data_IF_897186993772
#
_entry.id   IF_897186993772
#
_cell.length_a   1.000
_cell.length_b   1.000
_cell.length_c   1.000
_cell.angle_alpha   90.00
_cell.angle_beta   90.00
_cell.angle_gamma   90.00
#
_symmetry.space_group_name_H-M   'P 1'
#
loop_
_entity.id
_entity.type
_entity.pdbx_description
1 polymer ?
#
# COMPACT_ATOMS: atom_id res chain seq x y z
N UNK A 1 20.94 -7.76 40.51
CA UNK A 1 20.88 -6.44 40.15
C UNK A 1 19.56 -6.30 39.31
N UNK A 2 18.45 -5.22 38.86
CA UNK A 2 17.93 -4.91 38.17
C UNK A 2 18.77 -4.60 36.97
N UNK A 3 18.31 -4.76 35.83
CA UNK A 3 19.22 -4.28 34.43
C UNK A 3 18.94 -3.32 33.80
N UNK A 4 20.12 -2.18 33.95
CA UNK A 4 19.30 -0.91 33.48
C UNK A 4 18.30 -0.74 32.20
N UNK A 5 17.74 0.45 32.33
CA UNK A 5 16.39 0.75 31.32
C UNK A 5 16.76 1.26 30.08
N UNK A 6 16.76 0.25 29.23
CA UNK A 6 16.58 0.45 27.40
C UNK A 6 16.63 1.92 27.36
N UNK A 7 18.10 2.39 27.41
CA UNK A 7 19.02 3.77 26.84
C UNK A 7 17.85 4.46 26.25
N UNK A 8 16.81 5.33 26.63
CA UNK A 8 15.93 6.65 25.90
C UNK A 8 16.93 7.02 25.20
N UNK A 9 16.43 7.42 24.00
CA UNK A 9 17.25 8.37 23.10
C UNK A 9 17.36 9.30 23.23
N UNK A 10 18.35 10.00 23.74
CA UNK A 10 18.49 11.21 24.24
C UNK A 10 18.88 12.78 23.26
N UNK A 11 18.15 13.33 22.96
CA UNK A 11 17.99 14.47 22.26
C UNK A 11 19.23 15.49 22.33
N UNK A 12 20.11 15.41 23.47
CA UNK A 12 21.40 15.94 23.12
C UNK A 12 22.32 14.84 21.94
N UNK A 13 22.22 13.70 22.15
CA UNK A 13 23.10 13.00 21.71
C UNK A 13 22.45 12.97 19.54
N UNK A 14 21.32 13.19 19.88
CA UNK A 14 20.96 13.06 18.18
C UNK A 14 21.20 14.79 17.81
N UNK A 15 20.80 15.57 18.55
CA UNK A 15 21.53 16.83 18.17
C UNK A 15 22.53 17.36 17.64
N UNK A 16 23.71 17.02 18.94
CA UNK A 16 25.00 16.50 18.15
C UNK A 16 25.46 16.00 17.03
N UNK A 17 25.12 14.81 16.73
CA UNK A 17 24.94 14.51 15.21
C UNK A 17 24.41 14.98 14.03
N UNK A 18 22.99 15.35 14.24
CA UNK A 18 22.07 16.43 13.22
C UNK A 18 23.38 17.65 13.61
N UNK A 19 24.10 18.54 13.86
CA UNK A 19 24.75 19.56 14.16
C UNK A 19 25.89 18.87 12.98
N UNK A 20 26.61 17.77 13.21
CA UNK A 20 27.78 17.51 12.45
C UNK A 20 27.53 16.99 10.97
N UNK A 21 26.18 16.79 10.62
CA UNK A 21 25.89 16.00 9.36
C UNK A 21 25.63 17.90 8.52
N UNK A 22 24.87 19.03 9.46
CA UNK A 22 24.64 20.12 9.02
C UNK A 22 26.42 21.12 8.38
N UNK A 23 27.04 20.86 8.96
CA UNK A 23 28.63 21.01 8.93
C UNK A 23 28.79 20.35 7.62
N UNK A 24 29.08 19.16 7.74
CA UNK A 24 29.23 18.38 6.90
C UNK A 24 28.54 18.25 5.07
N UNK A 25 27.39 18.17 5.11
CA UNK A 25 26.29 17.90 4.14
C UNK A 25 25.76 16.97 3.96
N UNK A 26 24.93 16.32 3.23
CA UNK A 26 24.14 15.43 3.15
C UNK A 26 25.18 14.11 2.38
N UNK A 27 25.70 14.90 0.98
CA UNK A 27 27.28 14.13 0.16
C UNK A 27 27.54 13.32 1.48
N UNK A 28 28.22 14.06 1.97
CA UNK A 28 29.51 13.08 3.17
C UNK A 28 28.74 12.29 4.44
N UNK A 29 28.19 11.92 4.35
CA UNK A 29 27.42 11.74 5.05
C UNK A 29 27.68 9.89 5.94
N UNK A 30 28.08 9.08 4.17
CA UNK A 30 28.95 8.07 4.56
C UNK A 30 30.49 8.29 5.26
N UNK A 31 30.81 9.31 5.57
CA UNK A 31 32.28 9.74 5.71
C UNK A 31 32.03 10.03 7.62
N UNK A 32 30.58 10.18 8.35
CA UNK A 32 30.19 10.96 9.36
C UNK A 32 30.51 9.64 10.55
N UNK A 33 30.97 9.75 11.49
CA UNK A 33 30.06 9.00 12.21
C UNK A 33 29.17 9.77 13.17
N UNK A 34 27.88 8.88 13.24
CA UNK A 34 26.55 9.31 13.34
C UNK A 34 26.39 7.59 14.07
N UNK A 35 26.35 7.34 15.22
CA UNK A 35 25.88 6.37 15.61
C UNK A 35 24.75 5.94 15.88
N UNK A 36 23.92 6.98 16.69
CA UNK A 36 22.82 7.47 17.01
C UNK A 36 21.92 7.75 15.86
N UNK A 37 22.44 8.34 14.84
CA UNK A 37 21.68 8.47 13.62
C UNK A 37 20.85 7.17 12.88
N UNK A 38 22.31 6.49 12.66
CA UNK A 38 22.29 4.81 12.12
C UNK A 38 21.46 4.35 13.39
N UNK A 39 21.20 4.34 14.43
CA UNK A 39 20.67 3.68 14.78
C UNK A 39 18.91 4.06 14.88
N UNK A 40 18.94 5.05 14.52
CA UNK A 40 17.08 5.49 14.72
C UNK A 40 17.21 4.27 13.22
N UNK A 41 17.79 5.20 12.11
CA UNK A 41 17.83 4.31 10.75
C UNK A 41 17.70 2.95 10.62
N UNK A 42 17.95 1.90 11.49
CA UNK A 42 17.89 0.99 11.79
C UNK A 42 16.77 0.11 12.46
N UNK A 43 16.10 0.75 13.08
CA UNK A 43 14.82 1.29 13.87
C UNK A 43 13.41 1.00 12.84
N UNK A 44 14.01 1.98 11.59
CA UNK A 44 13.21 2.38 10.40
C UNK A 44 12.33 0.96 9.72
N UNK A 45 11.26 0.54 9.26
CA UNK A 45 11.05 -0.14 8.26
C UNK A 45 11.84 0.26 7.14
N UNK A 46 12.35 -0.86 6.99
CA UNK A 46 13.30 -0.83 5.22
C UNK A 46 12.42 -1.00 4.56
N UNK A 47 12.24 -0.26 3.47
CA UNK A 47 11.59 -0.55 2.16
C UNK A 47 11.63 -2.05 1.41
N UNK A 48 10.76 -2.62 0.83
CA UNK A 48 11.47 -4.04 -0.03
C UNK A 48 12.48 -3.67 -0.65
N UNK A 49 13.46 -4.30 -0.96
CA UNK A 49 15.25 -3.82 -2.03
C UNK A 49 14.22 -4.43 -3.28
N UNK A 50 14.04 -2.95 -3.92
CA UNK A 50 13.36 -2.59 -5.05
C UNK A 50 12.36 -1.98 -5.53
N UNK A 51 12.19 -0.78 -4.84
CA UNK A 51 11.95 0.41 -5.28
C UNK A 51 12.94 1.10 -5.10
N UNK A 52 13.53 1.94 -6.27
CA UNK A 52 14.66 2.67 -6.88
C UNK A 52 15.24 3.61 -5.32
N UNK A 53 16.26 3.33 -5.18
CA UNK A 53 17.02 4.13 -3.58
C UNK A 53 17.06 5.67 -4.02
N UNK A 54 15.88 6.40 -3.26
CA UNK A 54 15.99 7.76 -3.49
C UNK A 54 17.48 8.02 -2.94
N UNK A 55 17.83 8.96 -3.72
CA UNK A 55 19.64 8.83 -3.85
C UNK A 55 20.04 9.50 -1.82
N UNK A 56 20.58 8.75 -1.00
CA UNK A 56 20.55 8.64 0.22
C UNK A 56 20.40 7.35 1.07
N UNK A 57 21.44 7.57 1.62
CA UNK A 57 21.42 5.90 2.49
C UNK A 57 20.56 6.13 3.57
N UNK A 58 20.37 5.70 4.56
CA UNK A 58 19.56 4.98 5.74
C UNK A 58 19.74 6.29 6.72
N UNK A 59 20.67 6.98 6.62
CA UNK A 59 20.54 8.05 8.11
C UNK A 59 19.87 8.94 6.92
N UNK A 60 19.85 9.25 5.43
CA UNK A 60 19.53 10.08 4.94
C UNK A 60 17.78 10.32 5.02
N UNK A 61 17.35 9.39 4.81
CA UNK A 61 15.90 8.76 4.99
C UNK A 61 15.46 9.23 6.37
N UNK A 62 16.12 8.85 7.53
CA UNK A 62 15.70 9.49 8.78
C UNK A 62 15.55 11.02 8.97
N UNK A 63 16.75 11.41 8.42
CA UNK A 63 16.65 13.19 8.12
C UNK A 63 15.44 13.62 7.36
N UNK A 64 15.59 13.25 6.25
CA UNK A 64 14.20 13.56 5.42
C UNK A 64 12.48 13.32 6.14
N UNK A 65 12.25 12.00 6.57
CA UNK A 65 11.20 11.71 7.37
C UNK A 65 11.16 12.30 8.50
N UNK A 66 12.35 13.04 9.22
CA UNK A 66 12.04 13.80 10.49
C UNK A 66 11.65 15.59 10.09
N UNK A 67 11.84 16.12 9.13
CA UNK A 67 11.77 17.10 8.50
C UNK A 67 10.94 17.33 8.06
N UNK A 68 9.96 16.56 7.60
CA UNK A 68 8.66 15.94 6.63
C UNK A 68 7.61 16.20 8.03
N UNK A 69 8.11 15.84 8.80
CA UNK A 69 6.70 15.88 9.89
C UNK A 69 6.95 17.16 10.52
N UNK A 70 7.87 18.36 10.39
CA UNK A 70 7.80 19.76 10.94
C UNK A 70 6.58 20.44 10.76
N UNK A 71 5.68 19.97 10.20
CA UNK A 71 4.12 20.82 9.82
C UNK A 71 4.21 22.06 9.08
N UNK A 72 5.27 21.54 7.74
CA UNK A 72 5.69 22.60 6.85
C UNK A 72 5.80 24.33 7.24
N UNK A 73 5.54 25.05 6.21
CA UNK A 73 5.80 26.87 6.55
C UNK A 73 8.07 27.10 6.46
N UNK A 74 7.84 28.06 7.22
CA UNK A 74 9.48 28.72 7.01
C UNK A 74 10.02 27.81 8.13
N UNK A 75 9.40 27.05 9.22
CA UNK A 75 10.39 25.88 9.64
C UNK A 75 10.87 24.82 9.30
N UNK A 76 10.14 23.95 8.28
CA UNK A 76 10.33 22.40 7.69
C UNK A 76 11.11 23.28 6.72
N UNK A 77 10.86 24.43 5.96
CA UNK A 77 11.43 25.10 4.83
C UNK A 77 13.16 25.46 4.66
N UNK A 78 13.44 26.29 5.81
CA UNK A 78 14.74 26.24 6.49
C UNK A 78 15.52 25.55 7.16
N UNK A 79 14.78 24.11 7.61
CA UNK A 79 15.35 22.94 7.86
C UNK A 79 16.01 22.19 6.79
N UNK A 80 15.19 21.90 5.85
CA UNK A 80 16.10 21.40 4.51
C UNK A 80 16.95 21.52 3.64
N UNK A 81 16.99 23.55 3.57
CA UNK A 81 17.83 24.20 3.12
C UNK A 81 19.01 24.08 4.18
N UNK A 82 19.19 23.79 5.51
CA UNK A 82 20.44 23.70 6.42
C UNK A 82 20.48 22.96 6.26
N UNK A 83 20.33 22.04 6.01
CA UNK A 83 20.92 19.86 5.95
C UNK A 83 20.95 20.17 4.47
N UNK A 84 20.33 20.73 3.20
CA UNK A 84 20.53 20.17 2.17
C UNK A 84 19.90 19.37 1.48
N UNK A 85 18.29 19.24 2.12
CA UNK A 85 17.39 18.03 1.75
C UNK A 85 16.49 18.71 0.59
N UNK A 86 16.63 20.06 0.48
CA UNK A 86 15.87 20.58 -1.11
C UNK A 86 16.16 20.46 -2.45
N UNK A 87 15.65 20.37 -2.82
CA UNK A 87 15.82 19.83 -4.43
C UNK A 87 16.91 20.82 -4.45
N UNK A 88 17.96 20.08 -5.36
CA UNK A 88 18.83 21.03 -6.29
C UNK A 88 19.97 21.43 -4.99
N UNK A 89 19.87 21.12 -4.08
CA UNK A 89 20.67 22.03 -2.54
C UNK A 89 22.13 20.69 -1.99
N UNK A 90 21.81 19.48 -2.51
CA UNK A 90 22.68 18.33 -2.19
C UNK A 90 24.16 18.68 -1.46
N UNK A 91 24.86 19.52 -2.98
CA UNK A 91 26.24 19.63 -2.87
C UNK A 91 26.49 20.97 -2.66
N UNK A 92 25.70 21.83 -1.85
CA UNK A 92 26.04 23.16 -1.95
C UNK A 92 26.95 22.97 -0.72
N UNK A 93 27.60 24.29 -0.27
CA UNK A 93 28.39 24.39 0.96
C UNK A 93 27.46 25.06 1.60
N UNK A 94 28.59 24.41 3.26
CA UNK A 94 27.28 24.63 4.15
C UNK A 94 26.95 26.45 4.53
N UNK A 95 27.96 26.96 4.66
CA UNK A 95 27.52 28.78 4.00
C UNK A 95 26.64 29.26 3.64
N UNK A 96 26.47 28.15 1.89
CA UNK A 96 25.35 28.41 1.00
C UNK A 96 23.59 28.32 1.66
N UNK A 97 23.97 26.96 2.01
CA UNK A 97 23.45 26.32 2.84
C UNK A 97 22.60 27.48 3.83
N UNK A 98 23.41 28.21 4.37
CA UNK A 98 22.75 28.68 6.26
C UNK A 98 22.69 30.10 5.20
N UNK A 99 23.00 30.82 4.11
CA UNK A 99 22.37 31.34 3.42
C UNK A 99 21.37 31.47 3.49
N UNK A 100 20.79 30.24 2.42
CA UNK A 100 19.11 30.32 1.82
C UNK A 100 18.38 29.89 2.93
N UNK A 101 18.77 29.35 3.81
CA UNK A 101 18.04 29.37 5.35
C UNK A 101 17.46 30.56 5.85
N UNK A 102 18.51 31.58 6.25
CA UNK A 102 18.51 32.68 6.66
C UNK A 102 17.62 33.71 5.91
N UNK A 103 17.52 33.11 4.93
CA UNK A 103 16.45 34.28 4.06
C UNK A 103 15.22 33.99 3.97
N UNK A 104 14.83 32.30 3.81
CA UNK A 104 13.07 32.23 4.50
C UNK A 104 12.90 32.66 5.84
N UNK A 105 13.75 32.68 6.80
CA UNK A 105 13.48 33.35 7.75
C UNK A 105 13.45 35.24 7.68
N UNK A 106 13.93 35.79 6.53
CA UNK A 106 13.91 37.26 6.41
C UNK A 106 14.76 38.01 7.42
N UNK A 107 15.87 36.92 7.81
CA UNK A 107 17.23 37.54 8.77
C UNK A 107 18.79 37.26 8.30
N UNK A 108 19.52 38.15 8.53
CA UNK A 108 20.74 38.17 8.13
C UNK A 108 21.09 36.79 9.13
N UNK A 109 22.53 36.44 7.94
CA UNK A 109 23.08 34.98 8.20
C UNK A 109 23.73 34.96 9.71
N UNK A 110 24.32 36.36 10.35
CA UNK A 110 24.45 36.15 11.36
C UNK A 110 23.26 35.54 12.83
N UNK A 111 22.41 36.45 12.55
CA UNK A 111 21.35 36.31 13.30
C UNK A 111 20.71 34.58 13.26
N UNK A 112 20.94 34.74 12.14
CA UNK A 112 20.45 32.77 11.94
C UNK A 112 21.13 32.11 12.44
N UNK A 113 22.29 31.76 12.47
CA UNK A 113 23.65 31.61 12.70
C UNK A 113 23.55 31.59 14.45
N UNK A 114 23.21 32.18 15.12
CA UNK A 114 23.18 32.83 17.17
C UNK A 114 21.74 32.11 17.15
N UNK A 115 21.17 32.42 16.65
CA UNK A 115 19.69 32.16 16.70
C UNK A 115 18.61 30.75 16.50
N UNK A 116 18.14 31.10 14.86
CA UNK A 116 17.27 30.24 14.27
C UNK A 116 18.48 29.11 14.20
N UNK A 117 19.14 28.73 13.77
CA UNK A 117 19.95 27.51 13.33
C UNK A 117 20.06 26.65 14.77
N UNK A 118 20.83 27.01 15.93
CA UNK A 118 20.05 26.18 16.86
C UNK A 118 18.71 25.62 17.45
N UNK A 119 17.63 26.71 17.15
CA UNK A 119 16.17 26.41 17.29
C UNK A 119 15.25 25.09 16.21
N UNK A 120 15.88 25.63 14.76
CA UNK A 120 16.03 24.69 13.70
C UNK A 120 16.71 23.11 13.74
N UNK A 121 17.67 23.22 14.16
CA UNK A 121 18.58 21.81 14.67
C UNK A 121 17.74 21.21 15.84
N UNK A 122 17.63 21.96 16.90
CA UNK A 122 16.84 20.64 17.75
C UNK A 122 15.41 20.93 17.75
N UNK A 123 14.55 21.07 16.75
CA UNK A 123 13.57 20.85 16.53
C UNK A 123 13.65 19.52 15.49
N UNK A 124 14.47 18.79 14.57
CA UNK A 124 14.82 18.01 13.75
C UNK A 124 15.53 17.48 14.73
N UNK A 125 15.73 17.76 15.60
CA UNK A 125 16.53 16.67 16.62
C UNK A 125 15.41 15.78 17.29
N UNK A 126 14.49 16.88 17.90
CA UNK A 126 13.38 16.58 18.44
C UNK A 126 12.39 15.84 17.76
N UNK A 127 12.17 15.66 16.24
CA UNK A 127 11.28 14.78 15.40
C UNK A 127 12.08 13.53 15.26
N UNK A 128 13.19 13.85 14.79
CA UNK A 128 13.82 12.22 15.49
C UNK A 128 14.27 11.10 16.44
N UNK A 129 13.82 11.89 17.43
CA UNK A 129 13.66 11.04 18.52
C UNK A 129 11.88 10.82 18.72
N UNK A 130 11.24 11.21 18.19
CA UNK A 130 9.91 11.08 18.24
C UNK A 130 9.97 10.24 16.80
N UNK A 131 10.77 10.13 15.68
CA UNK A 131 10.69 9.15 15.10
C UNK A 131 10.86 7.70 15.61
N UNK A 132 12.48 7.84 16.13
CA UNK A 132 12.72 6.33 16.60
C UNK A 132 12.10 5.77 18.07
N UNK A 133 11.13 7.02 18.79
CA UNK A 133 10.29 6.29 19.89
C UNK A 133 9.43 5.44 19.03
N UNK A 134 8.73 6.21 18.06
CA UNK A 134 7.53 5.46 17.43
C UNK A 134 7.94 4.04 16.93
N UNK A 135 9.61 3.89 16.53
CA UNK A 135 9.47 2.50 15.34
C UNK A 135 10.22 2.23 16.67
N UNK A 136 10.72 2.08 17.45
CA UNK A 136 11.38 1.36 18.79
C UNK A 136 9.68 0.48 19.47
N UNK A 137 8.52 1.55 19.54
CA UNK A 137 7.36 1.21 20.10
C UNK A 137 6.42 0.14 19.16
N UNK A 138 6.47 0.48 17.83
CA UNK A 138 5.70 -0.73 16.61
C UNK A 138 7.18 -1.88 16.73
N UNK A 139 8.32 -1.61 16.48
CA UNK A 139 9.04 -2.90 16.97
C UNK A 139 9.06 -3.70 18.10
N UNK A 140 8.46 -2.97 19.22
CA UNK A 140 8.22 -3.85 20.58
C UNK A 140 7.20 -4.53 20.27
N UNK A 141 6.17 -3.93 20.07
CA UNK A 141 4.63 -4.45 19.78
C UNK A 141 4.37 -5.86 18.47
N UNK A 142 5.68 -5.89 17.70
CA UNK A 142 6.06 -7.01 16.46
C UNK A 142 6.67 -7.65 17.12
N UNK A 143 7.49 -7.60 18.40
CA UNK A 143 8.50 -8.67 19.12
C UNK A 143 7.87 -9.00 20.24
N UNK A 144 7.13 -8.04 20.77
CA UNK A 144 6.30 -8.82 22.13
C UNK A 144 4.97 -10.16 21.45
N UNK A 145 4.75 -9.85 19.91
CA UNK A 145 3.84 -10.79 19.44
C UNK A 145 4.84 -11.66 18.34
N UNK A 146 5.93 -12.67 19.16
CA UNK A 146 5.91 -13.43 18.66
C UNK A 146 5.50 -15.15 19.11
N UNK A 147 4.29 -15.37 18.49
CA UNK A 147 3.88 -16.51 18.45
C UNK A 147 4.84 -17.53 18.32
N UNK A 148 5.71 -19.18 18.57
CA UNK A 148 6.44 -19.80 18.12
C UNK A 148 6.50 -19.78 16.83
N UNK A 149 7.32 -19.89 16.48
CA UNK A 149 8.19 -20.18 14.80
C UNK A 149 7.60 -20.94 14.43
N UNK A 150 6.26 -20.53 13.49
CA UNK A 150 5.05 -21.23 12.85
C UNK A 150 5.07 -19.95 11.62
N UNK A 151 5.62 -20.48 10.24
CA UNK A 151 4.71 -19.83 9.16
C UNK A 151 3.86 -19.08 9.15
N UNK A 152 3.11 -18.26 9.24
CA UNK A 152 1.92 -17.71 9.33
C UNK A 152 1.09 -18.63 8.19
N UNK A 153 0.05 -19.00 8.65
CA UNK A 153 -0.90 -20.01 7.33
C UNK A 153 -0.98 -18.83 6.27
N UNK A 154 -1.11 -19.25 4.98
CA UNK A 154 -1.37 -18.54 3.55
C UNK A 154 -2.74 -18.57 3.78
N UNK A 155 -3.73 -19.33 4.19
CA UNK A 155 -5.09 -19.50 4.44
C UNK A 155 -5.85 -19.61 5.82
N UNK A 156 -6.50 -18.22 6.00
CA UNK A 156 -7.29 -18.07 7.10
C UNK A 156 -8.47 -18.18 7.45
N UNK A 157 -8.91 -19.24 7.78
CA UNK A 157 -10.55 -18.74 7.79
C UNK A 157 -10.88 -18.42 9.46
N UNK A 158 -12.09 -17.21 8.94
CA UNK A 158 -12.27 -16.39 9.97
C UNK A 158 -14.21 -16.98 10.27
N UNK A 159 -14.70 -16.72 11.33
CA UNK A 159 -15.89 -16.77 11.47
C UNK A 159 -16.40 -15.14 11.82
N UNK A 160 -16.82 -14.31 10.95
CA UNK A 160 -17.37 -13.10 10.84
C UNK A 160 -18.50 -12.74 11.57
N UNK A 161 -18.85 -12.26 12.79
CA UNK A 161 -20.36 -11.55 12.86
C UNK A 161 -20.74 -10.57 11.64
N UNK A 162 -22.15 -10.50 11.72
CA UNK A 162 -22.78 -9.92 10.55
C UNK A 162 -24.43 -9.79 10.84
N UNK A 163 -24.80 -9.00 11.34
CA UNK A 163 -26.13 -8.16 11.74
C UNK A 163 -26.67 -10.09 12.56
N UNK A 164 -26.25 -10.01 13.79
CA UNK A 164 -26.51 -11.35 14.12
C UNK A 164 -26.36 -12.61 14.20
N UNK A 165 -25.81 -13.19 12.68
CA UNK A 165 -25.26 -14.42 11.83
C UNK A 165 -23.52 -14.19 11.81
N UNK A 166 -23.08 -15.84 12.10
CA UNK A 166 -21.90 -15.75 11.72
C UNK A 166 -21.61 -16.28 10.56
N UNK A 167 -20.71 -15.55 9.79
CA UNK A 167 -20.49 -16.18 8.20
C UNK A 167 -19.08 -16.43 7.96
N UNK A 168 -18.41 -17.58 7.53
CA UNK A 168 -17.32 -17.65 7.07
C UNK A 168 -16.68 -17.01 6.13
N UNK A 169 -15.39 -16.44 6.62
CA UNK A 169 -14.79 -15.58 5.44
C UNK A 169 -13.36 -16.22 5.39
N UNK A 170 -12.60 -16.97 4.23
CA UNK A 170 -11.59 -16.49 4.20
C UNK A 170 -10.44 -15.84 3.20
N UNK A 171 -9.53 -15.74 4.47
CA UNK A 171 -7.80 -14.93 3.88
C UNK A 171 -6.74 -15.39 2.79
N UNK A 172 -6.68 -15.26 2.10
CA UNK A 172 -6.22 -15.91 1.55
C UNK A 172 -4.77 -15.04 1.05
N UNK A 173 -3.51 -15.19 1.59
CA UNK A 173 -2.30 -14.49 1.93
C UNK A 173 -1.07 -15.39 0.72
N UNK A 174 -1.57 -14.85 -0.75
CA UNK A 174 -0.92 -15.30 -1.35
C UNK A 174 -0.73 -14.56 -2.74
N UNK A 175 -0.29 -15.19 -4.35
CA UNK A 175 -0.75 -14.59 -5.50
C UNK A 175 -1.95 -14.89 -6.12
N UNK A 176 -2.37 -14.07 -6.60
CA UNK A 176 -3.89 -14.51 -6.77
C UNK A 176 -4.06 -15.56 -8.17
N UNK A 177 -2.64 -15.42 -8.79
CA UNK A 177 -2.87 -17.04 -9.53
C UNK A 177 -2.48 -18.24 -8.61
N UNK A 178 -2.69 -18.82 -7.38
CA UNK A 178 -2.59 -19.77 -6.96
C UNK A 178 -3.81 -19.87 -5.87
N UNK A 179 -5.08 -18.90 -5.96
CA UNK A 179 -6.25 -19.39 -6.10
C UNK A 179 -6.94 -20.60 -6.46
N UNK A 180 -7.46 -21.53 -5.46
CA UNK A 180 -8.27 -22.44 -6.33
C UNK A 180 -9.69 -22.36 -6.06
N UNK A 181 -10.78 -23.41 -6.30
CA UNK A 181 -11.99 -24.00 -5.93
C UNK A 181 -12.44 -22.70 -5.34
N UNK A 182 -12.71 -21.46 -6.28
CA UNK A 182 -13.07 -20.19 -6.04
C UNK A 182 -13.97 -19.85 -7.12
N UNK A 183 -15.10 -19.70 -7.29
CA UNK A 183 -16.23 -19.78 -8.56
C UNK A 183 -15.81 -18.07 -9.31
N UNK A 184 -15.41 -17.12 -8.50
CA UNK A 184 -15.27 -15.60 -8.93
C UNK A 184 -14.44 -14.96 -8.42
N UNK A 185 -13.29 -14.80 -9.32
CA UNK A 185 -12.43 -13.57 -8.89
C UNK A 185 -12.80 -12.87 -9.45
N UNK A 186 -12.47 -11.60 -8.56
CA UNK A 186 -12.74 -9.96 -9.24
C UNK A 186 -10.88 -9.51 -9.47
N UNK A 187 -11.50 -8.74 -10.45
CA UNK A 187 -9.94 -7.79 -11.11
C UNK A 187 -10.29 -6.77 -11.23
N UNK A 188 -9.36 -5.85 -10.20
CA UNK A 188 -9.74 -4.25 -10.72
C UNK A 188 -9.30 -3.68 -11.83
N UNK A 189 -10.24 -3.11 -12.98
CA UNK A 189 -9.44 -2.81 -13.80
C UNK A 189 -9.78 -0.80 -14.05
N UNK A 190 -9.25 -0.70 -14.54
CA UNK A 190 -9.14 1.22 -15.51
C UNK A 190 -10.72 1.27 -16.28
N UNK A 191 -10.90 1.89 -15.91
CA UNK A 191 -12.37 2.67 -16.17
C UNK A 191 -12.40 2.17 -18.35
N UNK A 192 -11.28 2.12 -19.01
CA UNK A 192 -11.09 1.38 -20.25
C UNK A 192 -11.22 0.23 -20.90
N UNK A 193 -10.96 -0.39 -19.41
CA UNK A 193 -11.12 -1.99 -19.27
C UNK A 193 -9.63 -2.42 -20.20
N UNK A 194 -8.41 -2.07 -20.08
CA UNK A 194 -7.53 -1.81 -20.64
C UNK A 194 -6.48 -2.65 -19.76
N UNK A 195 -6.24 -3.87 -20.06
CA UNK A 195 -4.98 -4.60 -19.97
C UNK A 195 -4.21 -4.63 -19.64
N UNK A 196 -3.50 -4.75 -17.92
CA UNK A 196 -1.71 -4.22 -18.25
C UNK A 196 -1.05 -5.22 -18.41
N UNK A 197 0.32 -4.91 -19.19
CA UNK A 197 1.27 -5.52 -19.61
C UNK A 197 1.70 -6.67 -19.12
N UNK A 198 1.76 -8.16 -19.65
CA UNK A 198 1.45 -9.40 -18.87
C UNK A 198 2.51 -9.82 -17.90
N UNK A 199 3.50 -8.68 -17.62
CA UNK A 199 4.83 -8.71 -16.88
C UNK A 199 4.84 -8.05 -15.92
N UNK A 200 3.73 -6.91 -15.83
CA UNK A 200 3.49 -6.54 -14.37
C UNK A 200 2.90 -7.35 -13.59
N UNK A 201 3.03 -6.56 -12.23
CA UNK A 201 2.93 -7.51 -10.62
C UNK A 201 1.52 -6.80 -10.49
N UNK A 202 0.89 -6.06 -10.94
CA UNK A 202 -0.63 -6.26 -10.41
C UNK A 202 -1.35 -7.65 -10.16
N UNK A 203 -2.47 -7.27 -9.47
CA UNK A 203 -3.74 -8.35 -9.83
C UNK A 203 -4.16 -9.05 -11.11
N UNK A 204 -4.52 -7.64 -11.88
CA UNK A 204 -5.63 -7.95 -13.36
C UNK A 204 -4.49 -8.25 -14.15
N UNK A 205 -2.63 -8.06 -14.37
CA UNK A 205 -1.70 -8.70 -14.89
C UNK A 205 -1.60 -10.10 -14.36
N UNK A 206 -1.34 -10.30 -13.30
CA UNK A 206 -1.28 -11.83 -12.56
C UNK A 206 -2.57 -12.37 -13.28
N UNK A 207 -3.79 -12.60 -13.30
CA UNK A 207 -5.00 -13.18 -13.59
C UNK A 207 -4.90 -13.23 -15.49
N UNK A 208 -4.58 -12.08 -15.82
CA UNK A 208 -4.34 -11.77 -17.43
C UNK A 208 -3.44 -13.19 -18.04
N UNK A 209 -2.20 -13.41 -16.90
CA UNK A 209 -0.57 -13.70 -17.61
C UNK A 209 -1.72 -15.67 -16.85
N UNK A 210 -2.26 -15.78 -15.85
CA UNK A 210 -2.43 -17.28 -15.49
C UNK A 210 -3.85 -17.85 -16.30
N UNK A 211 -4.50 -16.90 -16.74
CA UNK A 211 -5.71 -17.46 -17.60
C UNK A 211 -5.45 -17.35 -19.16
N UNK A 212 -4.04 -17.28 -19.72
CA UNK A 212 -3.99 -17.23 -21.19
C UNK A 212 -3.39 -18.75 -21.26
N UNK A 213 -3.78 -19.37 -22.13
CA UNK A 213 -3.36 -20.74 -22.55
C UNK A 213 -1.63 -20.38 -23.31
N UNK A 214 -0.57 -21.23 -22.71
CA UNK A 214 0.53 -21.77 -23.04
C UNK A 214 1.08 -23.21 -23.40
N UNK A 215 2.18 -23.19 -25.04
CA UNK A 215 2.50 -24.44 -25.01
C UNK A 215 3.65 -24.55 -24.40
N UNK A 216 3.86 -25.70 -24.46
CA UNK A 216 5.11 -26.73 -23.95
C UNK A 216 5.86 -26.13 -23.23
N UNK A 217 6.68 -24.73 -24.08
CA UNK A 217 8.00 -23.95 -24.21
C UNK A 217 7.66 -22.59 -23.47
N UNK A 218 6.48 -22.49 -22.76
CA UNK A 218 5.44 -21.50 -21.80
C UNK A 218 5.75 -19.76 -22.81
N UNK A 219 5.59 -19.93 -24.42
CA UNK A 219 5.06 -19.35 -25.46
C UNK A 219 3.49 -18.89 -24.92
N UNK A 220 3.00 -17.64 -25.25
CA UNK A 220 1.67 -17.31 -25.01
C UNK A 220 0.83 -17.85 -26.59
N UNK A 221 -0.20 -18.99 -26.14
CA UNK A 221 -0.90 -19.49 -27.29
C UNK A 221 -1.82 -18.32 -27.69
N UNK A 222 -2.45 -18.26 -26.29
CA UNK A 222 -3.91 -17.29 -26.29
C UNK A 222 -4.04 -16.71 -25.06
N UNK A 223 -4.65 -15.40 -25.80
CA UNK A 223 -5.05 -14.46 -24.31
C UNK A 223 -6.48 -14.31 -24.20
N UNK A 224 -7.30 -15.34 -23.50
CA UNK A 224 -8.87 -15.58 -23.49
C UNK A 224 -9.01 -14.56 -23.14
N UNK A 225 -8.83 -13.78 -21.35
CA UNK A 225 -9.02 -12.73 -20.90
C UNK A 225 -9.01 -11.59 -21.88
N UNK A 226 -8.09 -11.14 -22.47
CA UNK A 226 -7.75 -9.93 -23.41
C UNK A 226 -9.05 -10.24 -24.34
N UNK A 227 -8.94 -11.05 -24.83
CA UNK A 227 -9.97 -11.23 -26.48
C UNK A 227 -10.91 -10.98 -25.69
N UNK A 228 -11.88 -11.58 -24.84
CA UNK A 228 -13.08 -11.36 -24.39
C UNK A 228 -13.32 -10.41 -23.62
N UNK A 229 -12.84 -9.68 -23.10
CA UNK A 229 -12.51 -8.53 -22.66
C UNK A 229 -13.03 -7.24 -23.88
N UNK A 230 -12.09 -7.35 -24.72
CA UNK A 230 -11.94 -6.97 -25.88
C UNK A 230 -13.16 -6.79 -26.48
N UNK A 231 -14.21 -8.13 -26.72
CA UNK A 231 -15.29 -8.76 -27.16
C UNK A 231 -16.46 -7.96 -26.02
N UNK A 232 -16.32 -8.23 -24.85
CA UNK A 232 -17.46 -7.45 -24.16
C UNK A 232 -17.74 -5.93 -24.03
N UNK A 233 -16.44 -4.80 -24.39
CA UNK A 233 -16.34 -4.21 -24.56
C UNK A 233 -16.53 -3.67 -25.69
N UNK A 234 -16.63 -4.27 -26.97
CA UNK A 234 -17.60 -4.20 -27.98
C UNK A 234 -19.17 -4.11 -28.06
N UNK A 235 -19.29 -5.11 -27.40
CA UNK A 235 -21.13 -4.85 -27.09
C UNK A 235 -21.57 -4.09 -26.94
N UNK A 236 -20.71 -3.58 -25.50
CA UNK A 236 -21.50 -2.90 -24.65
C UNK A 236 -20.84 -1.34 -25.34
N UNK A 237 -20.32 -0.87 -26.43
CA UNK A 237 -19.97 0.60 -26.84
C UNK A 237 -19.12 1.00 -25.85
N UNK A 238 -17.91 0.27 -25.34
CA UNK A 238 -16.75 0.47 -24.69
C UNK A 238 -15.53 0.62 -25.69
N UNK A 239 -15.26 0.57 -26.71
CA UNK A 239 -13.86 0.38 -27.55
C UNK A 239 -13.59 1.88 -27.73
N UNK A 240 -12.45 2.33 -26.70
CA UNK A 240 -11.66 3.31 -26.63
C UNK A 240 -12.76 4.43 -25.69
N UNK A 241 -13.85 4.27 -25.07
CA UNK A 241 -14.66 5.05 -24.49
C UNK A 241 -14.49 4.84 -22.65
N UNK A 242 -14.14 5.54 -21.80
CA UNK A 242 -14.60 4.92 -20.43
C UNK A 242 -15.53 4.51 -19.77
N UNK A 243 -15.44 3.50 -19.70
CA UNK A 243 -17.13 3.03 -18.61
C UNK A 243 -17.17 3.84 -17.04
N UNK A 244 -18.31 4.19 -16.98
CA UNK A 244 -18.51 4.56 -15.63
C UNK A 244 -17.61 3.97 -14.45
N UNK A 245 -17.45 4.40 -13.56
CA UNK A 245 -16.58 3.71 -12.35
C UNK A 245 -17.67 2.90 -11.38
N UNK A 246 -17.25 1.56 -11.30
CA UNK A 246 -17.87 0.73 -10.62
C UNK A 246 -18.92 -0.10 -11.86
N UNK A 247 -18.40 0.07 -13.02
CA UNK A 247 -19.13 -0.94 -13.68
C UNK A 247 -18.13 -2.43 -14.14
N UNK A 248 -19.24 -3.28 -14.46
CA UNK A 248 -18.74 -5.04 -13.97
C UNK A 248 -18.11 -5.36 -15.55
N UNK A 249 -17.42 -5.83 -16.03
CA UNK A 249 -17.42 -6.46 -17.19
C UNK A 249 -17.34 -7.92 -17.02
N UNK A 250 -17.75 -8.67 -17.39
CA UNK A 250 -17.18 -10.25 -17.31
C UNK A 250 -16.62 -11.59 -18.51
N UNK A 251 -16.00 -12.06 -18.03
CA UNK A 251 -15.17 -12.64 -18.89
C UNK A 251 -15.06 -14.33 -18.05
N UNK A 252 -15.06 -15.54 -18.72
CA UNK A 252 -13.84 -16.65 -19.05
C UNK A 252 -13.43 -16.16 -17.81
N UNK A 253 -12.58 -17.43 -17.09
CA UNK A 253 -11.44 -17.59 -16.21
C UNK A 253 -10.24 -17.91 -17.06
N UNK A 254 -10.82 -18.46 -18.80
CA UNK A 254 -9.22 -18.74 -19.91
C UNK A 254 -8.63 -20.52 -18.86
N UNK A 255 -7.55 -20.01 -19.01
CA UNK A 255 -6.83 -21.72 -18.20
C UNK A 255 -6.56 -21.77 -16.60
N UNK A 256 -7.31 -20.48 -16.48
CA UNK A 256 -7.88 -20.61 -14.40
C UNK A 256 -8.79 -21.35 -14.16
N UNK A 257 -10.08 -22.18 -15.23
CA UNK A 257 -10.88 -23.11 -15.14
C UNK A 257 -10.45 -24.32 -14.67
N UNK A 258 -9.25 -24.63 -15.26
CA UNK A 258 -8.35 -26.09 -14.52
C UNK A 258 -8.09 -25.65 -12.80
N UNK A 259 -8.25 -24.72 -12.50
CA UNK A 259 -7.98 -24.40 -10.88
C UNK A 259 -8.99 -24.45 -10.14
N UNK A 260 -10.30 -24.74 -10.68
CA UNK A 260 -11.69 -24.30 -10.22
C UNK A 260 -12.30 -22.96 -10.18
N UNK A 261 -11.15 -21.92 -11.02
CA UNK A 261 -11.86 -20.74 -11.15
C UNK A 261 -12.98 -20.49 -12.57
N UNK A 262 -14.03 -20.56 -12.48
CA UNK A 262 -15.02 -20.14 -13.37
C UNK A 262 -15.61 -18.75 -14.18
N UNK A 263 -14.90 -17.65 -13.53
CA UNK A 263 -14.84 -16.72 -13.76
C UNK A 263 -14.08 -15.69 -13.55
N UNK A 264 -13.85 -14.11 -14.12
CA UNK A 264 -13.40 -13.21 -13.94
C UNK A 264 -13.83 -11.97 -13.82
N UNK A 265 -14.64 -11.51 -12.86
CA UNK A 265 -15.09 -9.91 -12.69
C UNK A 265 -14.46 -8.50 -12.56
N UNK A 266 -14.34 -8.63 -13.75
CA UNK A 266 -13.27 -7.36 -14.00
C UNK A 266 -14.13 -5.80 -13.44
N UNK A 267 -13.88 -5.07 -12.23
CA UNK A 267 -14.60 -4.19 -11.70
C UNK A 267 -13.83 -2.48 -12.26
N UNK A 268 -14.34 -1.96 -13.06
CA UNK A 268 -13.72 -0.74 -13.47
C UNK A 268 -13.67 0.26 -12.54
N UNK A 269 -12.68 0.14 -11.33
CA UNK A 269 -12.17 1.35 -10.13
C UNK A 269 -11.53 2.25 -10.67
N UNK A 270 -10.30 2.15 -11.39
CA UNK A 270 -9.15 2.77 -11.50
C UNK A 270 -9.57 3.84 -12.49
N UNK A 271 -9.63 4.82 -12.09
CA UNK A 271 -9.73 6.47 -13.18
C UNK A 271 -7.91 6.49 -13.76
N UNK A 272 -7.69 6.22 -14.79
CA UNK A 272 -6.76 6.88 -15.52
C UNK A 272 -5.96 8.10 -15.34
N UNK A 273 -4.99 8.60 -14.58
CA UNK A 273 -4.58 10.11 -14.49
C UNK A 273 -4.00 10.45 -15.76
N UNK A 274 -3.89 10.98 -16.33
CA UNK A 274 -3.46 12.05 -17.24
C UNK A 274 -2.08 12.11 -17.63
N UNK A 275 -1.05 11.84 -18.54
CA UNK A 275 0.48 11.92 -18.23
C UNK A 275 1.11 11.05 -16.78
N UNK A 276 0.92 10.37 -16.29
CA UNK A 276 1.57 9.52 -15.74
C UNK A 276 0.60 8.03 -15.43
N UNK A 277 1.34 6.93 -15.09
CA UNK A 277 1.06 5.42 -14.71
C UNK A 277 0.05 5.17 -13.37
N UNK A 278 -0.38 6.31 -12.38
CA UNK A 278 -1.07 5.93 -11.42
C UNK A 278 -2.86 6.54 -11.99
N UNK A 279 -3.54 5.99 -11.13
CA UNK A 279 -4.89 6.31 -11.05
C UNK A 279 -5.59 7.06 -9.79
N UNK A 280 -6.76 7.53 -10.02
CA UNK A 280 -8.06 7.65 -9.20
C UNK A 280 -8.37 6.71 -9.16
N UNK A 281 -8.65 6.33 -7.85
CA UNK A 281 -9.69 5.59 -7.02
C UNK A 281 -10.94 6.18 -5.99
N UNK A 282 -11.89 6.06 -6.01
CA UNK A 282 -12.67 6.94 -4.98
C UNK A 282 -13.40 5.77 -4.44
N UNK A 283 -13.10 5.66 -3.32
CA UNK A 283 -13.82 4.42 -2.29
C UNK A 283 -15.40 4.48 -2.58
N UNK A 284 -15.83 5.44 -2.65
CA UNK A 284 -17.53 4.86 -3.24
C UNK A 284 -17.82 4.15 -4.54
N UNK A 285 -16.53 4.49 -5.88
CA UNK A 285 -16.53 3.28 -6.68
C UNK A 285 -16.45 2.14 -6.45
N UNK A 286 -15.86 1.77 -5.76
CA UNK A 286 -15.38 0.35 -5.12
C UNK A 286 -16.59 -0.41 -4.53
N UNK A 287 -17.42 0.66 -3.52
CA UNK A 287 -18.56 0.34 -3.00
C UNK A 287 -19.48 -0.10 -3.96
N UNK A 288 -19.74 0.79 -4.74
CA UNK A 288 -20.70 0.67 -6.09
C UNK A 288 -20.48 -0.90 -7.05
N UNK A 289 -19.10 -0.82 -7.01
CA UNK A 289 -18.61 -1.91 -8.24
C UNK A 289 -18.38 -3.07 -7.33
N UNK A 290 -18.70 -3.43 -6.04
CA UNK A 290 -18.84 -4.93 -5.29
C UNK A 290 -20.22 -5.48 -5.24
N UNK A 291 -20.74 -3.71 -4.91
CA UNK A 291 -22.46 -4.30 -5.22
C UNK A 291 -22.65 -4.40 -6.24
N UNK A 292 -22.38 -5.04 -7.29
CA UNK A 292 -22.54 -5.10 -8.92
C UNK A 292 -22.19 -5.99 -9.13
N UNK A 293 -20.69 -6.51 -8.57
CA UNK A 293 -20.33 -7.78 -8.26
C UNK A 293 -21.24 -9.06 -7.98
N UNK A 294 -22.28 -8.74 -6.81
CA UNK A 294 -22.43 -9.69 -6.13
C UNK A 294 -23.73 -9.60 -7.04
N UNK A 295 -24.69 -8.46 -7.21
CA UNK A 295 -25.46 -8.20 -8.21
C UNK A 295 -25.43 -9.43 -9.57
N UNK A 296 -24.81 -9.20 -10.22
CA UNK A 296 -23.54 -10.05 -11.55
C UNK A 296 -23.95 -11.29 -11.28
N UNK A 297 -23.39 -11.94 -9.64
CA UNK A 297 -23.15 -12.89 -9.30
C UNK A 297 -24.78 -14.02 -9.00
N UNK A 298 -25.71 -12.78 -8.70
CA UNK A 298 -27.11 -13.47 -8.10
C UNK A 298 -28.06 -13.79 -9.22
N UNK A 299 -27.49 -13.18 -10.71
CA UNK A 299 -27.70 -13.12 -12.11
C UNK A 299 -27.46 -14.72 -12.42
N UNK A 300 -26.02 -14.76 -12.68
CA UNK A 300 -25.54 -15.75 -13.28
C UNK A 300 -25.87 -17.04 -12.76
N UNK A 301 -25.70 -17.24 -11.08
CA UNK A 301 -25.45 -17.98 -10.58
C UNK A 301 -25.80 -19.46 -10.48
N UNK A 302 -27.19 -19.51 -10.63
CA UNK A 302 -28.08 -20.48 -11.18
C UNK A 302 -28.26 -21.10 -12.79
N UNK A 303 -27.28 -20.12 -13.41
CA UNK A 303 -26.92 -21.09 -14.96
C UNK A 303 -25.96 -21.82 -14.99
N UNK A 304 -25.05 -21.65 -13.83
CA UNK A 304 -24.05 -23.27 -13.78
C UNK A 304 -24.48 -24.99 -13.06
N UNK A 305 -24.03 -25.82 -13.17
CA UNK A 305 -23.99 -26.96 -12.66
C UNK A 305 -22.64 -26.87 -12.01
N UNK A 306 -22.50 -27.43 -10.52
CA UNK A 306 -22.86 -26.64 -9.56
C UNK A 306 -22.92 -25.14 -9.84
N UNK A 307 -24.48 -24.55 -9.24
CA UNK A 307 -24.38 -23.43 -9.16
C UNK A 307 -22.92 -22.67 -8.77
N UNK A 308 -22.35 -21.14 -9.08
CA UNK A 308 -21.55 -20.14 -8.52
C UNK A 308 -21.89 -20.05 -7.28
N UNK A 309 -21.35 -20.17 -5.93
CA UNK A 309 -21.42 -20.00 -4.51
C UNK A 309 -20.50 -18.95 -3.90
N UNK A 310 -19.28 -18.72 -4.53
CA UNK A 310 -17.84 -18.01 -4.21
C UNK A 310 -17.21 -17.38 -4.47
N UNK A 311 -16.78 -16.08 -4.07
CA UNK A 311 -16.62 -15.08 -4.75
C UNK A 311 -15.28 -14.53 -4.00
N UNK A 312 -14.19 -14.39 -4.53
CA UNK A 312 -12.51 -13.86 -4.19
C UNK A 312 -11.95 -12.27 -4.51
N UNK A 313 -12.37 -11.25 -3.40
CA UNK A 313 -12.02 -9.90 -3.34
C UNK A 313 -10.48 -9.39 -3.24
N UNK A 314 -9.58 -9.00 -4.39
CA UNK A 314 -8.44 -8.47 -3.85
C UNK A 314 -8.60 -6.87 -3.22
N UNK A 315 -8.06 -6.40 -2.42
CA UNK A 315 -8.36 -5.09 -1.97
C UNK A 315 -8.25 -3.73 -3.50
N UNK A 316 -8.89 -3.16 -3.60
CA UNK A 316 -9.16 -2.66 -4.73
C UNK A 316 -8.47 -1.02 -4.52
N UNK A 317 -7.96 -0.80 -5.60
CA UNK A 317 -7.46 0.50 -5.25
C UNK A 317 -5.91 0.80 -4.50
N UNK A 318 -5.70 0.10 -3.73
CA UNK A 318 -4.86 0.01 -2.36
C UNK A 318 -3.79 -0.24 -3.23
N UNK A 319 -3.62 -0.29 -4.34
CA UNK A 319 -1.56 0.01 -5.13
C UNK A 319 -1.89 0.82 -5.84
N UNK A 320 -1.69 1.21 -7.53
CA UNK A 320 -1.25 2.75 -8.03
C UNK A 320 -2.74 3.28 -7.98
N UNK A 321 -3.53 3.19 -7.07
CA UNK A 321 -5.03 3.56 -7.06
C UNK A 321 -4.93 4.93 -5.89
N UNK A 322 -3.71 4.83 -5.28
CA UNK A 322 -3.60 5.43 -3.92
C UNK A 322 -4.42 4.98 -3.14
N UNK A 323 -4.93 4.55 -2.47
CA UNK A 323 -5.88 4.32 -1.61
C UNK A 323 -4.99 3.46 -0.56
N UNK A 324 -4.99 4.02 0.96
CA UNK A 324 -4.95 2.81 2.26
C UNK A 324 -5.34 1.39 2.28
N UNK A 325 -4.20 0.67 2.42
CA UNK A 325 -5.46 -0.84 2.69
C UNK A 325 -6.74 -1.23 3.62
N UNK A 326 -6.74 -0.05 4.51
CA UNK A 326 -7.88 0.57 5.38
C UNK A 326 -8.92 0.79 4.50
N UNK A 327 -8.51 1.90 4.05
CA UNK A 327 -9.65 2.72 2.87
C UNK A 327 -10.07 1.76 2.01
N UNK A 328 -9.48 0.42 0.67
CA UNK A 328 -9.90 0.21 0.23
C UNK A 328 -10.61 -0.84 1.02
N UNK A 329 -10.73 -1.71 2.13
CA UNK A 329 -11.13 -2.97 2.75
C UNK A 329 -12.41 -2.40 3.41
N UNK A 330 -12.52 -1.00 3.83
CA UNK A 330 -13.65 -0.27 4.22
C UNK A 330 -14.04 0.16 3.52
N UNK A 331 -14.35 0.13 2.12
CA UNK A 331 -15.39 0.60 1.00
C UNK A 331 -15.90 -0.71 0.46
N UNK A 332 -15.14 -1.45 0.26
CA UNK A 332 -15.36 -3.06 -0.04
C UNK A 332 -16.35 -3.55 0.63
N UNK A 333 -16.36 -3.47 2.23
CA UNK A 333 -16.68 -4.43 3.04
C UNK A 333 -17.99 -3.79 3.67
N UNK A 334 -18.44 -2.66 3.21
CA UNK A 334 -19.86 -1.91 3.14
C UNK A 334 -20.97 -2.67 2.30
N UNK A 335 -20.16 -3.05 0.77
CA UNK A 335 -21.14 -3.95 0.33
C UNK A 335 -21.12 -5.40 0.68
N UNK A 336 -20.13 -5.90 0.78
CA UNK A 336 -20.24 -7.22 1.28
C UNK A 336 -20.97 -7.00 2.85
N UNK A 337 -20.91 -6.58 3.66
CA UNK A 337 -22.07 -6.16 4.52
C UNK A 337 -23.37 -5.93 4.18
N UNK A 338 -23.55 -5.27 3.46
CA UNK A 338 -24.86 -5.01 2.78
C UNK A 338 -25.68 -6.21 2.70
N UNK A 339 -24.74 -6.92 1.61
CA UNK A 339 -25.22 -8.11 0.80
C UNK A 339 -25.45 -9.38 1.84
N UNK A 340 -24.52 -9.44 2.92
CA UNK A 340 -24.54 -10.34 3.55
C UNK A 340 -26.04 -9.80 4.40
N UNK A 341 -25.99 -9.10 5.01
CA UNK A 341 -27.24 -8.48 5.71
C UNK A 341 -28.58 -8.74 5.28
N UNK A 342 -28.64 -8.97 3.43
CA UNK A 342 -29.98 -9.60 3.03
C UNK A 342 -30.21 -10.54 3.28
N UNK A 343 -29.31 -11.65 3.54
CA UNK A 343 -29.29 -13.45 4.30
C UNK A 343 -28.47 -13.52 2.77
N UNK A 344 -27.44 -13.07 2.08
CA UNK A 344 -26.61 -13.68 1.20
C UNK A 344 -25.88 -15.17 1.73
N UNK A 345 -25.75 -16.33 1.12
CA UNK A 345 -24.86 -17.15 1.81
C UNK A 345 -23.57 -17.64 0.88
N UNK A 346 -23.45 -16.38 0.12
CA UNK A 346 -22.33 -16.14 -0.67
C UNK A 346 -20.89 -16.74 0.40
N UNK A 347 -19.93 -17.58 -0.35
CA UNK A 347 -18.29 -17.84 0.38
C UNK A 347 -18.04 -16.82 -0.15
N UNK A 348 -17.45 -15.97 0.93
CA UNK A 348 -16.54 -14.82 1.21
C UNK A 348 -15.26 -15.03 1.46
N UNK A 349 -14.33 -14.56 0.46
CA UNK A 349 -13.10 -14.50 -0.06
C UNK A 349 -12.36 -13.43 -0.12
N UNK A 350 -10.89 -13.34 0.41
CA UNK A 350 -10.23 -11.83 0.50
C UNK A 350 -8.84 -12.66 -0.20
N UNK A 351 -8.01 -11.74 -0.83
CA UNK A 351 -6.92 -12.04 -1.84
C UNK A 351 -5.53 -10.75 -1.37
N UNK A 352 -4.54 -11.16 -0.92
CA UNK A 352 -3.82 -10.02 -0.46
C UNK A 352 -2.35 -10.50 -0.55
N UNK A 353 -1.38 -10.08 -1.02
CA UNK A 353 0.16 -10.59 -1.17
C UNK A 353 1.00 -10.82 -0.20
N UNK A 354 0.78 -10.56 1.11
CA UNK A 354 2.02 -10.16 1.93
C UNK A 354 1.18 -10.29 3.41
N UNK A 355 1.30 -10.76 4.15
CA UNK A 355 1.03 -11.22 5.65
C UNK A 355 1.07 -10.11 6.18
N UNK A 356 1.53 -9.09 6.50
CA UNK A 356 0.97 -7.39 7.21
C UNK A 356 -0.37 -7.48 7.18
N UNK A 357 -0.55 -7.62 5.31
CA UNK A 357 -2.02 -6.98 4.89
C UNK A 357 -2.90 -8.01 5.34
N UNK A 358 -2.57 -9.26 5.10
CA UNK A 358 -3.28 -10.14 5.94
C UNK A 358 -3.98 -10.33 7.44
N UNK A 359 -2.70 -9.97 8.21
CA UNK A 359 -3.19 -9.34 9.78
C UNK A 359 -3.81 -8.45 9.64
N UNK A 360 -3.77 -7.43 8.81
CA UNK A 360 -4.68 -6.49 8.97
C UNK A 360 -5.88 -6.45 8.81
N UNK A 361 -6.63 -7.13 7.73
CA UNK A 361 -7.64 -7.67 7.00
C UNK A 361 -8.07 -8.39 8.10
N UNK A 362 -7.45 -9.71 8.74
CA UNK A 362 -8.03 -10.07 9.55
C UNK A 362 -8.15 -9.50 11.22
N UNK A 363 -7.58 -8.83 11.20
CA UNK A 363 -7.83 -7.67 12.15
C UNK A 363 -9.20 -6.82 12.06
N UNK A 364 -9.49 -6.36 10.85
CA UNK A 364 -10.77 -5.95 10.42
C UNK A 364 -11.68 -6.43 10.95
N UNK A 365 -12.06 -7.65 10.17
CA UNK A 365 -12.91 -8.68 10.24
C UNK A 365 -13.16 -8.67 11.52
N UNK A 366 -12.19 -9.56 12.67
CA UNK A 366 -12.56 -9.35 13.82
C UNK A 366 -13.31 -8.30 14.50
N UNK A 367 -13.15 -7.17 14.55
CA UNK A 367 -13.19 -5.74 15.12
C UNK A 367 -14.61 -5.56 14.35
N UNK A 368 -15.54 -5.61 13.29
CA UNK A 368 -16.75 -5.73 12.65
C UNK A 368 -17.44 -6.35 13.44
N UNK A 369 -17.19 -7.65 14.34
CA UNK A 369 -18.13 -8.27 15.05
C UNK A 369 -18.24 -8.03 16.73
N UNK A 370 -17.45 -7.09 16.71
CA UNK A 370 -17.51 -6.07 18.27
C UNK A 370 -18.40 -5.13 18.33
N UNK A 371 -19.39 -4.97 17.34
CA UNK A 371 -20.06 -3.19 17.31
C UNK A 371 -21.10 -3.42 17.26
N UNK A 372 -21.78 -4.67 17.85
CA UNK A 372 -23.14 -5.00 18.06
C UNK A 372 -23.24 -4.83 19.68
#
# INVERSE_FOLDING_TARGET
>A
MPSPPPHQLEHGAVLAEVRKVRRAGVVRLRELAVPVLAGVARELPQPPSGDGELPGGPVEKVLRLAVSRMGGGTLQTAAEYSLGLAQGTRDWPAADRRRRAAQVYGVSVERFRKHHEFMVLGQIAEQIVQVGQVARRDRATVVAAVPAERLPDAHRALDVRVHGRTVPVTVHVHSVDLLRDIDVVVSPSNTYFALPAPYKSSVSATLRRAGARRDATGGLVEDHIHDELGGWAARHGAPGRAALPGTVAVTSAGALAGQGIRRIYHVAVAVPRPESNDYDVQPADITRGVARVFAQLAEEAGQYDPPLRSVCLPLLGAGRGGLTPLESFGALWAAVEAELARGAEWEIHFVVRRHARGDLVERLLASVGEGE
#
